data_IF_356590092815
#
_entry.id   IF_356590092815
#
_cell.length_a   1.000
_cell.length_b   1.000
_cell.length_c   1.000
_cell.angle_alpha   90.00
_cell.angle_beta   90.00
_cell.angle_gamma   90.00
#
_symmetry.space_group_name_H-M   'P 1'
#
loop_
_entity.id
_entity.type
_entity.pdbx_description
1 polymer ?
#
# COMPACT_ATOMS: atom_id res chain seq x y z
N UNK A 1 -20.88 -8.45 -48.03
CA UNK A 1 -20.59 -10.10 -48.57
C UNK A 1 -21.39 -10.91 -47.02
N UNK A 2 -22.67 -11.24 -47.19
CA UNK A 2 -22.81 -12.64 -47.35
C UNK A 2 -22.78 -13.64 -46.57
N UNK A 3 -23.09 -14.42 -46.02
CA UNK A 3 -23.86 -15.63 -45.59
C UNK A 3 -23.73 -16.19 -44.69
N UNK A 4 -24.66 -16.66 -43.92
CA UNK A 4 -26.34 -17.45 -43.76
C UNK A 4 -26.10 -18.27 -42.75
N UNK A 5 -26.91 -18.28 -41.31
CA UNK A 5 -28.05 -19.05 -41.52
C UNK A 5 -28.04 -20.46 -41.36
N UNK A 6 -28.18 -21.16 -40.29
CA UNK A 6 -29.07 -22.57 -40.44
C UNK A 6 -29.71 -22.25 -38.91
N UNK A 7 -31.42 -22.46 -39.14
CA UNK A 7 -32.37 -22.99 -38.29
C UNK A 7 -32.16 -24.38 -38.43
N UNK A 8 -32.62 -25.47 -37.57
CA UNK A 8 -33.29 -26.48 -37.95
C UNK A 8 -34.51 -26.91 -36.33
N UNK A 9 -35.73 -26.69 -37.20
CA UNK A 9 -36.70 -26.85 -36.65
C UNK A 9 -36.88 -28.63 -36.58
N UNK A 10 -38.30 -28.90 -36.31
CA UNK A 10 -38.92 -30.15 -35.88
C UNK A 10 -38.68 -31.58 -35.23
N UNK A 11 -39.43 -32.32 -34.71
CA UNK A 11 -41.23 -32.30 -34.70
C UNK A 11 -41.46 -33.53 -33.76
N UNK A 12 -42.12 -32.90 -32.44
CA UNK A 12 -43.81 -33.86 -32.67
C UNK A 12 -43.35 -35.45 -32.89
N UNK A 13 -44.50 -35.92 -32.20
CA UNK A 13 -45.41 -36.93 -32.05
C UNK A 13 -45.04 -38.38 -32.10
N UNK A 14 -45.34 -38.83 -30.33
CA UNK A 14 -46.70 -40.22 -30.63
C UNK A 14 -47.16 -40.21 -29.31
N UNK A 15 -48.57 -40.52 -29.50
CA UNK A 15 -49.42 -41.02 -28.64
C UNK A 15 -49.29 -42.58 -28.84
N UNK A 16 -49.93 -43.09 -27.88
CA UNK A 16 -51.01 -44.72 -27.81
C UNK A 16 -50.01 -45.39 -27.03
N UNK A 17 -50.30 -46.42 -26.00
CA UNK A 17 -51.65 -47.38 -25.71
C UNK A 17 -51.77 -47.82 -24.58
N UNK A 18 -52.79 -47.99 -23.76
CA UNK A 18 -53.17 -48.56 -22.59
C UNK A 18 -53.25 -50.06 -23.12
N UNK A 19 -53.31 -50.93 -22.51
CA UNK A 19 -54.58 -51.87 -22.17
C UNK A 19 -54.67 -52.08 -20.53
N UNK A 20 -55.24 -51.98 -19.73
CA UNK A 20 -56.57 -52.73 -19.20
C UNK A 20 -56.34 -53.89 -19.12
N UNK A 21 -55.71 -54.71 -17.53
CA UNK A 21 -56.61 -56.30 -17.59
C UNK A 21 -56.85 -56.28 -16.08
N UNK A 22 -58.27 -56.18 -15.88
CA UNK A 22 -58.60 -56.91 -14.16
C UNK A 22 -59.02 -58.29 -14.33
N UNK A 23 -58.98 -58.96 -13.16
CA UNK A 23 -59.75 -60.26 -13.15
C UNK A 23 -59.38 -60.51 -11.79
N UNK A 24 -60.05 -60.12 -10.43
CA UNK A 24 -61.36 -61.20 -10.09
C UNK A 24 -60.69 -62.47 -9.10
N UNK A 25 -61.10 -62.01 -7.57
CA UNK A 25 -61.81 -62.86 -6.56
C UNK A 25 -61.22 -64.62 -6.44
N UNK A 26 -60.76 -64.85 -5.35
CA UNK A 26 -61.56 -65.69 -4.51
C UNK A 26 -61.04 -65.93 -3.39
N UNK A 27 -62.06 -65.40 -2.55
CA UNK A 27 -62.42 -65.81 -1.13
C UNK A 27 -62.35 -67.11 -0.85
N UNK A 28 -61.91 -67.92 0.74
CA UNK A 28 -62.29 -68.61 1.22
C UNK A 28 -61.15 -68.06 2.96
N UNK A 29 -61.63 -67.99 3.76
CA UNK A 29 -62.67 -68.41 4.85
C UNK A 29 -61.75 -69.17 5.92
N UNK A 30 -62.17 -68.62 7.20
CA UNK A 30 -62.21 -68.77 8.45
C UNK A 30 -60.62 -69.09 9.20
N UNK A 31 -60.90 -69.31 10.47
CA UNK A 31 -60.70 -68.66 11.79
C UNK A 31 -59.73 -69.80 12.83
N UNK A 32 -59.83 -68.82 14.13
CA UNK A 32 -59.41 -68.12 14.89
C UNK A 32 -58.28 -68.17 15.86
N UNK A 33 -58.13 -67.39 16.50
CA UNK A 33 -56.99 -67.73 17.74
C UNK A 33 -55.53 -67.76 17.68
N UNK A 34 -54.80 -66.82 17.97
CA UNK A 34 -53.70 -66.72 19.11
C UNK A 34 -53.56 -65.38 19.28
N UNK A 35 -53.13 -65.35 20.51
CA UNK A 35 -52.91 -63.78 21.52
C UNK A 35 -52.11 -62.73 21.37
N UNK A 36 -53.04 -61.86 21.21
CA UNK A 36 -52.02 -60.31 21.03
C UNK A 36 -50.78 -60.48 21.99
N UNK A 37 -49.74 -60.13 21.39
CA UNK A 37 -48.55 -59.17 21.60
C UNK A 37 -48.85 -58.07 21.03
N UNK A 38 -48.59 -57.11 22.20
CA UNK A 38 -48.60 -56.19 21.69
C UNK A 38 -47.49 -55.68 21.30
N UNK A 39 -47.34 -54.90 20.26
CA UNK A 39 -46.19 -54.02 20.13
C UNK A 39 -45.65 -53.12 21.28
N UNK A 40 -44.42 -53.91 21.13
CA UNK A 40 -43.09 -52.61 22.14
C UNK A 40 -43.27 -51.55 21.38
N UNK A 41 -43.08 -50.51 22.63
CA UNK A 41 -43.05 -49.13 21.90
C UNK A 41 -41.89 -49.02 21.32
N UNK A 42 -41.96 -48.76 20.75
CA UNK A 42 -40.83 -47.81 19.54
C UNK A 42 -39.91 -46.97 20.40
N UNK A 43 -38.93 -47.15 21.46
CA UNK A 43 -38.50 -45.72 21.60
C UNK A 43 -38.12 -44.64 20.29
N UNK A 44 -39.14 -43.86 19.90
CA UNK A 44 -38.19 -42.85 19.78
C UNK A 44 -37.32 -42.60 19.57
N UNK A 45 -36.11 -42.75 18.96
CA UNK A 45 -34.59 -42.50 18.91
C UNK A 45 -34.73 -40.99 18.47
N UNK A 46 -35.02 -40.17 19.85
CA UNK A 46 -34.85 -38.74 19.26
C UNK A 46 -33.10 -38.28 19.03
N UNK A 47 -32.77 -38.40 17.68
CA UNK A 47 -31.86 -37.92 17.13
C UNK A 47 -31.51 -36.44 17.14
N UNK A 48 -30.72 -36.52 18.28
CA UNK A 48 -29.98 -34.97 18.19
C UNK A 48 -28.63 -35.08 17.25
N UNK A 49 -28.94 -34.16 16.41
CA UNK A 49 -28.00 -34.00 15.71
C UNK A 49 -26.79 -33.06 16.14
N UNK A 50 -25.74 -33.31 16.03
CA UNK A 50 -24.58 -32.69 16.24
C UNK A 50 -24.29 -30.75 15.88
N UNK A 51 -24.05 -30.14 16.89
CA UNK A 51 -23.82 -28.42 16.27
C UNK A 51 -22.66 -28.31 16.76
N UNK A 52 -22.47 -27.30 16.10
CA UNK A 52 -21.08 -26.48 16.77
C UNK A 52 -21.29 -25.07 17.07
N UNK A 53 -20.83 -24.95 18.24
CA UNK A 53 -20.72 -23.67 18.26
C UNK A 53 -19.88 -22.54 19.01
N UNK A 54 -20.06 -21.12 19.15
CA UNK A 54 -19.08 -20.44 19.42
C UNK A 54 -19.61 -19.49 20.41
N UNK A 55 -18.79 -19.35 21.38
CA UNK A 55 -19.08 -17.89 22.17
C UNK A 55 -19.27 -16.95 21.59
N UNK A 56 -20.04 -15.47 21.54
CA UNK A 56 -20.15 -14.26 21.22
C UNK A 56 -19.35 -13.45 21.95
N UNK A 57 -18.71 -12.68 21.85
CA UNK A 57 -17.51 -11.71 22.58
C UNK A 57 -17.97 -10.45 22.68
N UNK A 58 -17.14 -9.69 23.07
CA UNK A 58 -17.27 -7.65 22.57
C UNK A 58 -15.84 -7.11 22.35
N UNK A 59 -15.13 -8.38 21.27
CA UNK A 59 -13.38 -7.62 21.00
C UNK A 59 -14.36 -6.76 20.18
N UNK A 60 -13.20 -5.89 20.14
CA UNK A 60 -13.17 -4.42 18.66
C UNK A 60 -13.64 -5.38 17.25
N UNK A 61 -13.83 -4.91 16.63
CA UNK A 61 -14.10 -5.07 15.20
C UNK A 61 -13.86 -4.35 14.30
N UNK A 62 -12.68 -4.44 13.37
CA UNK A 62 -12.09 -3.53 12.79
C UNK A 62 -12.29 -3.79 11.45
N UNK A 63 -12.67 -2.68 10.62
CA UNK A 63 -12.95 -2.76 9.03
C UNK A 63 -11.66 -1.90 8.34
N UNK A 64 -11.32 -3.10 7.69
CA UNK A 64 -10.21 -2.71 6.51
C UNK A 64 -10.78 -2.42 4.85
N UNK A 65 -9.92 -1.54 4.51
CA UNK A 65 -9.95 -1.13 3.37
C UNK A 65 -8.44 -2.13 2.41
N UNK A 66 -8.89 -2.27 1.63
CA UNK A 66 -7.36 -3.20 1.32
C UNK A 66 -7.12 -2.56 -0.32
N UNK A 67 -6.13 -2.58 -0.37
CA UNK A 67 -5.36 -2.01 -2.10
C UNK A 67 -4.30 -2.50 -2.31
N UNK A 68 -3.96 -2.55 -3.13
CA UNK A 68 -2.62 -2.83 -4.23
C UNK A 68 -1.65 -1.41 -4.52
N UNK A 69 -0.76 -1.35 -4.27
CA UNK A 69 -0.19 -0.53 -4.35
C UNK A 69 1.67 -0.87 -5.25
N UNK A 70 2.46 -0.01 -5.04
CA UNK A 70 3.84 0.07 -5.19
C UNK A 70 4.87 0.60 -4.58
N UNK A 71 6.12 -0.38 -3.71
CA UNK A 71 6.85 0.79 -3.44
C UNK A 71 7.95 1.89 -3.54
N UNK A 72 7.99 3.12 -3.49
CA UNK A 72 8.76 4.09 -4.00
C UNK A 72 9.82 4.25 -3.39
N UNK A 73 10.87 5.01 -3.40
CA UNK A 73 11.99 5.33 -2.27
C UNK A 73 11.75 6.99 -1.85
N UNK A 74 12.17 6.91 -0.64
CA UNK A 74 11.37 8.07 0.24
C UNK A 74 12.28 8.96 -0.80
N UNK A 75 13.41 9.16 -1.61
CA UNK A 75 14.42 10.21 -2.06
C UNK A 75 14.94 9.37 -3.65
N UNK A 76 15.16 9.79 -4.58
CA UNK A 76 15.48 9.23 -5.79
C UNK A 76 16.18 10.53 -6.43
N UNK A 77 17.61 10.18 -7.30
CA UNK A 77 18.35 11.35 -8.00
C UNK A 77 18.95 10.67 -9.07
N UNK A 78 18.83 10.81 -10.08
CA UNK A 78 19.54 10.38 -11.17
C UNK A 78 20.87 11.12 -11.33
N UNK A 79 21.86 10.14 -11.54
CA UNK A 79 22.90 10.59 -11.23
C UNK A 79 23.64 11.73 -12.35
N UNK A 80 23.73 12.96 -12.92
CA UNK A 80 24.16 13.62 -13.88
C UNK A 80 25.10 14.35 -14.31
N UNK A 81 26.48 14.52 -14.93
CA UNK A 81 27.70 15.45 -14.87
C UNK A 81 26.93 16.82 -15.55
N UNK A 82 27.56 17.89 -14.51
CA UNK A 82 27.11 19.10 -15.58
C UNK A 82 28.00 19.19 -16.48
N UNK A 83 29.47 18.78 -16.80
CA UNK A 83 30.39 19.11 -17.92
C UNK A 83 30.65 17.55 -18.03
N UNK A 84 31.20 18.19 -19.56
CA UNK A 84 31.65 16.81 -19.99
C UNK A 84 33.45 16.55 -19.67
N UNK A 85 33.59 15.39 -19.49
CA UNK A 85 35.64 15.34 -19.16
C UNK A 85 35.70 13.78 -18.97
N UNK A 86 36.72 13.66 -18.88
CA UNK A 86 37.53 12.11 -18.96
C UNK A 86 37.56 11.98 -17.76
N UNK A 87 36.78 10.65 -16.65
CA UNK A 87 37.06 10.12 -15.58
C UNK A 87 38.26 10.03 -14.98
N UNK A 88 38.43 10.69 -14.37
CA UNK A 88 39.66 10.39 -12.96
C UNK A 88 39.39 9.15 -11.93
N UNK A 89 38.29 8.94 -11.57
CA UNK A 89 37.97 8.54 -10.50
C UNK A 89 36.21 8.06 -10.46
N UNK A 90 35.97 7.02 -10.02
CA UNK A 90 34.62 6.82 -9.76
C UNK A 90 34.21 6.09 -8.65
N UNK A 91 33.44 6.01 -7.62
CA UNK A 91 32.30 5.08 -7.03
C UNK A 91 30.59 4.56 -7.74
N UNK A 92 30.74 5.02 -8.45
CA UNK A 92 29.47 4.92 -9.22
C UNK A 92 29.46 2.95 -9.71
N UNK A 93 28.65 1.92 -8.72
CA UNK A 93 28.84 0.47 -8.85
C UNK A 93 27.50 0.24 -8.62
N UNK A 94 26.67 -0.38 -9.04
CA UNK A 94 25.70 -0.55 -8.88
C UNK A 94 25.13 -1.67 -6.94
N UNK A 95 24.17 -1.29 -6.20
CA UNK A 95 24.43 -1.69 -4.70
C UNK A 95 25.20 -0.59 -4.01
N UNK A 96 26.05 -0.03 -4.40
CA UNK A 96 26.67 0.68 -3.70
C UNK A 96 26.49 2.03 -2.48
N UNK A 97 26.54 2.04 -1.25
CA UNK A 97 26.04 2.52 -0.25
C UNK A 97 27.21 3.88 -0.72
N UNK A 98 26.39 5.05 -0.34
CA UNK A 98 26.70 6.26 -0.09
C UNK A 98 26.66 7.26 0.60
N UNK A 99 27.12 8.39 1.46
CA UNK A 99 26.84 9.80 2.14
C UNK A 99 26.67 10.46 1.56
N UNK A 100 25.71 11.55 2.44
CA UNK A 100 25.79 12.81 1.52
C UNK A 100 26.98 13.78 1.70
N UNK A 101 27.45 14.08 0.59
CA UNK A 101 28.54 14.84 0.68
C UNK A 101 29.56 13.96 -0.39
N UNK A 102 29.50 12.70 -0.20
CA UNK A 102 30.29 11.73 -0.69
C UNK A 102 30.62 11.54 -2.47
N UNK A 103 31.62 11.82 -2.50
CA UNK A 103 32.34 11.80 -4.12
C UNK A 103 31.78 10.66 -4.65
N UNK A 104 30.98 10.56 -5.98
CA UNK A 104 30.64 10.07 -6.91
C UNK A 104 31.35 9.51 -7.88
N UNK A 105 32.32 10.89 -8.75
CA UNK A 105 32.52 10.65 -9.84
C UNK A 105 33.20 12.02 -9.73
N UNK A 106 34.86 11.99 -9.96
CA UNK A 106 35.97 13.11 -10.29
C UNK A 106 36.35 13.03 -11.84
N UNK A 107 36.28 13.83 -12.45
CA UNK A 107 36.91 14.04 -13.72
C UNK A 107 38.47 14.52 -13.75
N UNK A 108 39.20 14.55 -14.57
CA UNK A 108 39.94 15.35 -14.93
C UNK A 108 40.36 16.22 -15.02
N UNK A 109 40.49 17.71 -13.94
CA UNK A 109 40.27 18.85 -13.76
C UNK A 109 41.50 19.88 -14.23
N UNK A 110 42.71 19.55 -14.31
CA UNK A 110 43.17 20.33 -14.48
C UNK A 110 43.60 21.46 -15.28
N UNK A 111 42.57 21.42 -16.34
CA UNK A 111 42.38 22.54 -17.14
C UNK A 111 41.28 23.78 -16.37
N UNK A 112 40.51 23.37 -15.47
CA UNK A 112 39.85 24.08 -14.99
C UNK A 112 40.31 24.51 -13.69
N UNK A 113 41.19 23.84 -12.92
CA UNK A 113 41.83 24.35 -12.00
C UNK A 113 42.69 25.51 -11.97
N UNK A 114 43.66 25.52 -13.29
CA UNK A 114 44.15 26.12 -14.26
C UNK A 114 43.39 27.79 -14.32
N UNK A 115 42.25 27.57 -15.09
CA UNK A 115 41.54 28.59 -15.63
C UNK A 115 41.17 29.11 -13.89
N UNK A 116 40.66 28.67 -12.66
CA UNK A 116 40.68 28.96 -11.29
C UNK A 116 41.58 29.63 -10.79
N UNK A 117 42.87 29.16 -10.65
CA UNK A 117 43.71 29.77 -10.26
C UNK A 117 44.08 31.11 -11.18
N UNK A 118 44.32 31.14 -12.37
CA UNK A 118 43.97 32.11 -13.41
C UNK A 118 43.34 33.26 -13.03
N UNK A 119 42.41 33.05 -13.34
CA UNK A 119 40.70 34.06 -12.41
C UNK A 119 40.81 34.88 -10.77
N UNK A 120 41.36 33.92 -10.17
CA UNK A 120 41.73 33.86 -8.45
C UNK A 120 43.06 34.93 -8.52
N UNK A 121 44.07 34.91 -9.31
CA UNK A 121 45.31 35.60 -9.33
C UNK A 121 44.94 37.02 -10.06
N UNK A 122 44.10 37.20 -10.92
CA UNK A 122 43.47 38.68 -11.70
C UNK A 122 42.28 39.18 -10.67
N UNK A 123 41.87 38.90 -9.34
CA UNK A 123 40.98 38.81 -8.76
C UNK A 123 41.90 39.73 -7.20
N UNK A 124 43.13 38.81 -6.59
CA UNK A 124 44.01 39.35 -5.93
C UNK A 124 44.48 40.81 -6.79
N UNK A 125 45.27 40.75 -7.78
CA UNK A 125 45.64 41.67 -8.32
C UNK A 125 44.74 43.39 -8.58
N UNK A 126 43.31 43.17 -8.92
CA UNK A 126 42.34 43.94 -8.86
C UNK A 126 42.31 44.62 -7.35
N UNK A 127 42.07 43.48 -6.65
CA UNK A 127 41.62 43.89 -4.81
C UNK A 127 43.34 44.79 -3.99
N UNK A 128 44.22 44.29 -4.76
CA UNK A 128 45.12 44.88 -4.21
C UNK A 128 45.54 46.46 -4.54
N UNK A 129 45.30 46.74 -6.07
CA UNK A 129 45.00 47.99 -6.59
C UNK A 129 43.80 48.99 -6.14
N UNK A 130 42.66 48.51 -5.76
CA UNK A 130 41.28 48.70 -5.44
C UNK A 130 42.13 49.14 -3.82
N UNK A 131 42.43 48.45 -2.87
CA UNK A 131 42.89 48.73 -1.85
C UNK A 131 43.39 49.90 -0.96
N UNK A 132 44.97 49.62 -2.62
CA UNK A 132 45.86 50.99 -2.20
C UNK A 132 45.08 52.42 -2.52
N UNK A 133 44.73 52.30 -3.95
CA UNK A 133 43.92 53.70 -4.24
C UNK A 133 42.72 53.97 -3.28
N UNK A 134 41.74 53.39 -2.74
CA UNK A 134 40.96 53.60 -1.60
C UNK A 134 41.79 53.83 -0.19
N UNK A 135 43.21 53.49 -0.05
CA UNK A 135 43.63 54.16 1.22
C UNK A 135 44.50 55.52 0.59
N UNK A 136 44.68 55.65 -0.45
CA UNK A 136 44.64 57.04 -0.74
C UNK A 136 43.76 58.18 -1.02
N UNK A 137 42.76 57.67 -1.58
CA UNK A 137 41.62 58.63 -1.30
C UNK A 137 41.45 59.34 0.21
N UNK A 138 41.11 57.93 0.39
CA UNK A 138 41.12 58.21 2.23
C UNK A 138 41.71 59.12 2.92
N UNK A 139 43.29 59.38 2.52
CA UNK A 139 44.20 60.20 3.45
C UNK A 139 43.75 61.42 2.88
N UNK A 140 43.24 61.98 1.34
CA UNK A 140 42.63 63.21 1.03
C UNK A 140 41.67 63.68 1.12
N UNK A 141 40.89 62.78 1.76
CA UNK A 141 39.34 63.53 2.57
C UNK A 141 39.31 63.84 3.57
N UNK A 142 38.58 65.30 3.93
CA UNK A 142 38.61 65.18 5.79
C UNK A 142 37.08 64.38 6.15
N UNK A 143 37.90 63.54 7.12
CA UNK A 143 37.11 62.73 7.66
C UNK A 143 37.46 61.21 7.58
N UNK A 144 38.04 61.17 6.55
CA UNK A 144 38.60 59.35 5.76
C UNK A 144 37.77 58.64 5.31
N UNK A 145 36.18 59.31 5.08
CA UNK A 145 34.96 58.37 4.53
C UNK A 145 34.76 58.32 3.49
N UNK A 146 35.06 57.51 2.22
CA UNK A 146 34.42 57.31 1.12
C UNK A 146 33.25 57.58 1.14
N UNK A 147 32.34 58.15 -0.12
CA UNK A 147 30.90 58.18 -0.58
C UNK A 147 30.90 56.33 -0.55
N UNK A 148 29.35 55.84 -1.25
CA UNK A 148 28.97 54.88 -1.94
C UNK A 148 29.28 54.81 -3.36
N UNK A 149 29.54 56.17 -3.93
CA UNK A 149 29.36 55.94 -5.28
C UNK A 149 31.23 56.14 -5.49
N UNK A 150 31.65 56.99 -4.98
CA UNK A 150 33.49 56.71 -5.08
C UNK A 150 33.81 55.78 -5.01
N UNK A 151 33.27 54.70 -4.10
CA UNK A 151 33.48 53.50 -3.52
C UNK A 151 33.14 52.19 -5.05
N UNK A 152 31.79 52.37 -5.41
CA UNK A 152 32.00 51.95 -6.65
C UNK A 152 32.23 52.59 -7.79
N UNK A 153 32.66 53.84 -8.10
CA UNK A 153 33.69 54.29 -9.02
C UNK A 153 34.97 53.56 -9.11
N UNK A 154 35.56 53.00 -7.49
CA UNK A 154 36.79 52.68 -7.55
C UNK A 154 36.92 51.26 -8.27
N UNK A 155 35.88 50.66 -7.85
CA UNK A 155 35.54 49.18 -7.88
C UNK A 155 35.26 48.96 -9.58
N UNK A 156 34.63 49.80 -10.15
CA UNK A 156 34.67 49.98 -11.56
C UNK A 156 35.96 50.12 -12.08
N UNK A 157 36.56 51.19 -11.91
CA UNK A 157 37.91 51.71 -12.38
C UNK A 157 39.07 50.85 -12.23
N UNK A 158 39.10 49.73 -11.74
CA UNK A 158 40.38 48.95 -11.34
C UNK A 158 39.63 47.62 -11.54
N UNK A 159 38.69 47.11 -12.20
CA UNK A 159 37.90 46.02 -12.72
C UNK A 159 37.87 44.90 -11.57
N UNK A 160 37.64 45.45 -10.36
CA UNK A 160 37.08 44.29 -9.25
C UNK A 160 36.14 43.59 -9.28
N UNK A 161 34.97 43.95 -9.27
CA UNK A 161 33.57 43.23 -9.87
C UNK A 161 34.00 42.41 -10.73
N UNK A 162 34.30 42.91 -11.92
CA UNK A 162 34.57 42.00 -13.11
C UNK A 162 35.59 40.97 -12.80
N UNK A 163 36.34 41.10 -11.93
CA UNK A 163 37.71 40.25 -12.13
C UNK A 163 37.20 38.83 -10.61
N UNK A 164 36.28 39.57 -9.99
CA UNK A 164 35.87 38.81 -8.51
C UNK A 164 34.65 38.06 -9.23
N UNK A 165 33.57 38.06 -10.45
CA UNK A 165 32.63 37.60 -11.10
C UNK A 165 33.23 36.30 -11.76
N UNK A 166 34.70 36.73 -12.72
CA UNK A 166 35.39 35.69 -13.25
C UNK A 166 35.64 34.67 -12.57
N UNK A 167 36.16 35.28 -10.80
CA UNK A 167 36.76 34.08 -10.51
C UNK A 167 36.07 32.83 -9.54
N UNK A 168 34.57 33.55 -9.30
CA UNK A 168 33.30 33.02 -8.46
C UNK A 168 32.47 32.14 -9.72
N UNK A 169 32.83 32.50 -10.89
CA UNK A 169 32.39 31.73 -12.24
C UNK A 169 33.47 30.25 -12.43
N UNK A 170 34.81 30.71 -12.79
CA UNK A 170 35.71 29.86 -12.74
C UNK A 170 36.01 29.06 -11.66
N UNK A 171 35.29 28.86 -10.42
CA UNK A 171 34.96 28.48 -9.21
C UNK A 171 33.67 27.20 -9.32
N UNK A 172 32.89 27.88 -9.75
CA UNK A 172 31.56 26.81 -10.01
C UNK A 172 31.57 26.36 -11.01
N UNK A 173 32.26 26.49 -12.10
CA UNK A 173 33.05 25.40 -12.92
C UNK A 173 33.42 24.38 -12.59
N UNK A 174 34.94 24.59 -11.71
CA UNK A 174 35.67 23.67 -10.93
C UNK A 174 35.09 22.86 -10.34
N UNK A 175 33.99 23.42 -9.52
CA UNK A 175 33.10 22.41 -8.43
C UNK A 175 32.49 21.33 -9.35
N UNK A 176 32.03 21.53 -10.59
CA UNK A 176 31.25 20.69 -11.19
C UNK A 176 32.41 19.13 -11.66
N UNK A 177 33.34 19.63 -11.77
CA UNK A 177 34.75 18.50 -11.95
C UNK A 177 34.16 17.09 -11.03
N UNK A 178 33.51 17.62 -9.86
CA UNK A 178 33.57 16.65 -8.94
C UNK A 178 31.76 16.23 -8.58
N UNK A 179 31.09 15.24 -8.80
CA UNK A 179 29.69 14.94 -8.60
C UNK A 179 29.83 14.24 -7.21
N UNK A 180 28.97 15.02 -6.12
CA UNK A 180 28.88 14.27 -5.61
C UNK A 180 27.32 14.30 -4.77
N UNK A 181 27.22 13.51 -4.11
CA UNK A 181 25.70 12.58 -3.40
C UNK A 181 25.11 13.68 -2.58
N UNK A 182 24.02 14.44 -3.25
CA UNK A 182 23.29 14.85 -2.11
C UNK A 182 22.52 14.69 -0.80
N UNK A 183 22.31 13.18 -0.59
CA UNK A 183 21.62 12.37 0.12
C UNK A 183 22.45 11.38 0.54
N UNK A 184 22.47 10.51 1.19
CA UNK A 184 22.69 9.10 1.65
C UNK A 184 21.75 8.38 0.90
N UNK A 185 22.12 7.09 0.06
CA UNK A 185 21.29 6.51 -0.24
C UNK A 185 22.26 4.86 -0.88
N UNK A 186 22.00 4.09 -1.82
CA UNK A 186 22.27 3.02 -2.58
C UNK A 186 22.01 3.38 -3.85
N UNK A 187 23.08 3.21 -4.75
CA UNK A 187 23.42 3.83 -6.35
C UNK A 187 22.58 2.53 -6.95
N UNK A 188 21.71 2.70 -7.64
CA UNK A 188 21.23 1.84 -9.03
C UNK A 188 21.61 2.19 -10.03
N UNK A 189 22.91 1.57 -10.99
CA UNK A 189 23.37 1.50 -12.61
C UNK A 189 23.05 0.21 -12.94
N UNK A 190 23.04 0.57 -14.48
CA UNK A 190 23.71 -0.64 -15.49
C UNK A 190 24.50 0.14 -16.07
N UNK A 191 25.86 1.03 -16.01
CA UNK A 191 26.75 1.26 -16.48
C UNK A 191 27.39 0.95 -15.50
N UNK A 192 28.45 0.51 -16.71
CA UNK A 192 30.30 -0.11 -16.53
C UNK A 192 30.56 1.03 -16.81
N UNK A 193 31.21 1.92 -16.01
CA UNK A 193 31.99 3.06 -15.97
C UNK A 193 33.84 2.67 -15.43
N UNK A 194 34.55 3.20 -16.42
CA UNK A 194 36.06 2.84 -16.10
C UNK A 194 36.39 4.29 -16.59
N UNK A 195 38.06 4.41 -15.48
CA UNK A 195 38.13 5.44 -15.73
C UNK A 195 39.46 5.61 -16.90
N UNK A 196 39.41 7.18 -17.04
CA UNK A 196 39.40 7.35 -18.25
C UNK A 196 38.59 7.60 -19.30
N UNK A 197 37.20 6.90 -19.23
CA UNK A 197 36.34 6.99 -20.28
C UNK A 197 36.05 8.45 -20.15
N UNK A 198 35.37 8.72 -21.35
CA UNK A 198 34.97 10.28 -21.81
C UNK A 198 33.34 10.01 -21.86
N UNK A 199 32.87 11.14 -20.82
CA UNK A 199 31.54 10.96 -20.39
C UNK A 199 30.84 12.19 -20.95
N UNK A 200 29.69 12.83 -21.43
CA UNK A 200 29.27 13.58 -22.22
C UNK A 200 28.35 14.19 -20.40
N UNK A 201 28.33 15.76 -20.63
CA UNK A 201 27.34 16.60 -19.95
C UNK A 201 25.95 16.11 -20.21
N UNK A 202 24.89 15.69 -18.69
CA UNK A 202 23.93 14.89 -18.72
C UNK A 202 23.74 14.01 -19.13
N UNK A 203 24.94 12.85 -18.95
CA UNK A 203 24.91 11.04 -19.57
C UNK A 203 24.05 10.87 -17.92
N UNK A 204 23.07 9.99 -18.52
CA UNK A 204 22.25 9.27 -17.17
C UNK A 204 23.42 8.20 -16.39
N UNK A 205 23.91 8.59 -15.01
CA UNK A 205 25.46 7.67 -14.47
C UNK A 205 24.96 6.36 -13.80
N UNK A 206 22.86 6.70 -13.41
CA UNK A 206 22.64 5.73 -12.61
C UNK A 206 22.08 6.49 -11.69
N UNK A 207 20.59 6.46 -10.54
CA UNK A 207 19.95 6.88 -9.42
C UNK A 207 21.11 6.77 -7.99
N UNK A 208 20.94 7.25 -7.20
CA UNK A 208 20.73 7.18 -5.61
C UNK A 208 19.17 7.44 -5.36
N UNK A 209 19.13 5.94 -4.52
CA UNK A 209 17.79 5.97 -4.02
C UNK A 209 17.92 5.86 -2.96
N UNK A 210 17.01 6.44 -1.88
CA UNK A 210 17.11 6.46 -0.15
C UNK A 210 15.84 5.67 0.11
N UNK A 211 16.11 3.98 0.58
CA UNK A 211 15.37 3.27 0.96
C UNK A 211 15.28 2.95 2.40
N UNK A 212 15.66 4.34 3.29
CA UNK A 212 15.39 4.01 4.79
C UNK A 212 14.64 3.91 5.24
N UNK A 213 13.69 4.94 4.58
CA UNK A 213 11.88 5.46 4.49
C UNK A 213 11.62 4.81 2.98
N UNK A 214 10.33 4.54 2.85
CA UNK A 214 9.97 4.60 1.70
C UNK A 214 8.32 4.66 1.51
N UNK A 215 8.31 5.13 0.35
CA UNK A 215 6.54 5.73 0.42
C UNK A 215 6.24 4.59 -0.20
N UNK A 216 4.33 4.31 0.14
CA UNK A 216 3.62 3.03 -0.63
C UNK A 216 2.89 3.99 -1.41
N UNK A 217 3.04 3.92 -2.45
CA UNK A 217 1.42 4.67 -3.27
C UNK A 217 0.44 3.49 -3.37
N UNK A 218 -0.61 3.57 -3.09
CA UNK A 218 -1.86 2.79 -3.13
C UNK A 218 -2.90 3.58 -3.89
N UNK A 219 -3.73 2.80 -4.82
CA UNK A 219 -4.22 3.33 -5.35
C UNK A 219 -5.95 2.32 -5.27
N UNK A 220 -6.65 3.64 -4.68
CA UNK A 220 -8.06 3.74 -3.91
C UNK A 220 -9.36 3.81 -4.75
N UNK A 221 -10.06 3.12 -4.54
CA UNK A 221 -11.63 3.67 -5.31
C UNK A 221 -11.75 4.89 -4.98
N UNK A 222 -12.71 5.23 -6.62
CA UNK A 222 -13.07 7.11 -5.32
C UNK A 222 -13.98 7.06 -4.44
N UNK A 223 -15.01 5.89 -4.62
CA UNK A 223 -15.94 5.53 -3.70
C UNK A 223 -15.39 5.17 -2.21
N UNK A 224 -14.34 5.04 -2.04
CA UNK A 224 -13.48 4.63 -0.64
C UNK A 224 -12.84 6.26 0.03
N UNK A 225 -12.63 6.57 -1.82
CA UNK A 225 -11.78 8.22 -0.81
C UNK A 225 -12.52 8.89 0.41
N UNK A 226 -13.08 9.07 0.53
CA UNK A 226 -14.00 10.13 1.38
C UNK A 226 -14.29 9.21 2.95
N UNK A 227 -14.11 7.75 3.13
CA UNK A 227 -13.79 7.22 4.53
C UNK A 227 -12.22 7.58 4.45
N UNK A 228 -11.37 8.06 3.61
CA UNK A 228 -10.20 8.35 4.26
C UNK A 228 -9.52 8.84 4.84
N UNK A 229 -8.31 9.24 5.66
CA UNK A 229 -8.11 10.61 6.63
C UNK A 229 -6.26 10.24 6.36
N UNK A 230 -5.78 11.42 6.38
CA UNK A 230 -4.78 11.99 6.89
C UNK A 230 -3.91 10.95 8.78
N UNK A 231 -3.09 9.94 8.60
CA UNK A 231 -2.26 9.82 9.73
C UNK A 231 -3.50 8.19 10.23
N UNK A 232 -4.60 7.73 9.77
CA UNK A 232 -4.67 6.34 9.40
C UNK A 232 -3.65 5.22 9.51
N UNK A 233 -3.63 4.19 10.33
CA UNK A 233 -2.82 3.17 10.34
C UNK A 233 -2.93 2.03 9.14
N UNK A 234 -1.49 1.82 8.81
CA UNK A 234 -2.07 1.02 7.13
C UNK A 234 -1.18 -0.43 7.77
N UNK A 235 -1.73 -1.70 7.75
CA UNK A 235 -0.35 -2.22 7.71
C UNK A 235 -0.04 -2.56 5.98
N UNK A 236 1.03 -3.05 6.00
CA UNK A 236 1.58 -3.28 5.16
C UNK A 236 1.95 -4.95 4.71
N UNK A 237 1.51 -5.31 3.53
CA UNK A 237 2.06 -6.86 3.29
C UNK A 237 2.50 -7.47 2.06
N UNK A 238 4.09 -7.59 1.37
CA UNK A 238 4.60 -7.94 0.89
C UNK A 238 4.50 -9.58 0.49
N UNK A 239 4.56 -10.00 -1.41
CA UNK A 239 4.05 -11.03 -1.49
C UNK A 239 5.08 -12.11 -0.71
N UNK A 240 6.47 -11.51 -0.19
CA UNK A 240 7.83 -12.44 0.51
C UNK A 240 7.41 -12.77 1.71
N UNK A 241 6.43 -11.86 2.72
CA UNK A 241 5.20 -12.35 3.82
C UNK A 241 5.79 -11.33 4.84
N UNK A 242 6.87 -10.70 4.23
CA UNK A 242 7.15 -9.37 5.03
C UNK A 242 5.75 -8.25 5.16
N UNK A 243 5.75 -8.64 6.46
CA UNK A 243 4.82 -7.21 7.31
C UNK A 243 5.55 -5.82 7.82
N UNK A 244 4.86 -4.65 7.40
CA UNK A 244 5.57 -3.19 7.96
C UNK A 244 3.79 -2.59 8.44
N UNK A 245 4.10 -1.47 9.47
CA UNK A 245 2.85 -0.58 9.53
C UNK A 245 3.69 0.62 8.97
N UNK A 246 2.86 1.76 8.60
CA UNK A 246 2.47 2.75 8.23
C UNK A 246 1.56 3.69 8.52
N UNK A 247 1.51 4.87 8.07
CA UNK A 247 0.43 5.70 7.97
C UNK A 247 0.32 6.54 6.66
N UNK A 248 -0.94 6.52 6.44
CA UNK A 248 -1.04 7.28 5.13
C UNK A 248 -0.80 8.87 5.68
N UNK A 249 0.11 9.23 5.09
CA UNK A 249 0.33 10.35 4.68
C UNK A 249 0.60 11.57 3.97
N UNK A 250 -0.52 11.19 2.88
CA UNK A 250 -0.89 12.36 1.71
C UNK A 250 -1.87 11.27 1.32
N UNK A 251 -3.30 12.44 0.83
CA UNK A 251 -4.44 11.73 0.00
C UNK A 251 -4.40 12.39 -1.33
N UNK A 252 -4.18 12.13 -1.85
CA UNK A 252 -3.97 12.44 -3.45
C UNK A 252 -5.20 13.42 -3.80
N UNK A 253 -5.30 14.87 -4.09
CA UNK A 253 -6.43 15.50 -4.91
C UNK A 253 -6.84 15.29 -6.31
N UNK A 254 -5.96 14.76 -7.03
CA UNK A 254 -6.25 13.80 -8.26
C UNK A 254 -6.87 12.56 -8.14
N UNK A 255 -7.74 12.54 -9.51
CA UNK A 255 -8.62 11.30 -9.75
C UNK A 255 -8.25 10.65 -10.98
N UNK A 256 -7.17 9.48 -11.52
CA UNK A 256 -7.64 8.82 -12.50
C UNK A 256 -9.04 8.10 -13.07
N UNK A 257 -9.60 9.44 -13.87
CA UNK A 257 -10.92 9.28 -14.30
C UNK A 257 -11.28 8.08 -15.19
N UNK A 258 -10.03 7.27 -15.79
CA UNK A 258 -10.48 6.00 -16.35
C UNK A 258 -10.13 5.09 -15.39
N UNK A 259 -9.41 4.77 -14.31
CA UNK A 259 -9.34 3.68 -13.86
C UNK A 259 -10.33 4.28 -12.72
N UNK A 260 -11.17 5.20 -12.29
CA UNK A 260 -11.71 5.79 -10.72
C UNK A 260 -11.37 5.28 -9.93
N UNK A 261 -9.82 5.58 -9.73
CA UNK A 261 -9.41 5.74 -8.46
C UNK A 261 -8.38 6.82 -8.19
N UNK A 262 -8.09 7.28 -6.83
CA UNK A 262 -7.52 8.09 -6.09
C UNK A 262 -6.21 7.53 -5.95
N UNK A 263 -5.06 8.60 -5.58
CA UNK A 263 -3.96 7.75 -4.87
C UNK A 263 -4.31 8.27 -3.71
N UNK A 264 -3.05 7.42 -2.42
CA UNK A 264 -3.03 8.06 -1.41
C UNK A 264 -1.55 7.42 -1.19
N UNK A 265 -0.01 7.83 -0.65
CA UNK A 265 0.72 7.69 0.01
C UNK A 265 0.98 7.42 1.63
N UNK A 266 1.68 6.09 2.00
CA UNK A 266 2.09 5.52 3.38
C UNK A 266 3.38 5.91 2.80
N UNK A 267 3.55 6.30 4.35
CA UNK A 267 5.35 6.32 4.84
C UNK A 267 5.62 4.70 6.16
N UNK A 268 6.47 4.32 5.61
CA UNK A 268 7.05 3.13 6.23
C UNK A 268 8.21 3.22 6.24
N UNK A 269 9.19 2.93 7.49
CA UNK A 269 9.94 2.87 8.38
C UNK A 269 10.43 1.60 7.47
N UNK A 270 11.41 1.72 6.76
CA UNK A 270 12.19 -0.05 6.13
C UNK A 270 13.84 0.09 6.70
N UNK A 271 13.64 -0.07 7.92
CA UNK A 271 15.30 -0.05 8.14
C UNK A 271 15.75 -1.83 8.28
N UNK A 272 15.21 -2.55 7.81
CA UNK A 272 15.32 -4.27 7.76
C UNK A 272 15.76 -3.85 5.84
N UNK A 273 15.38 -2.73 5.43
CA UNK A 273 15.74 -3.00 4.02
C UNK A 273 14.78 -4.28 2.82
N UNK A 274 14.13 -4.60 3.38
CA UNK A 274 12.91 -5.91 2.94
C UNK A 274 12.04 -5.58 1.65
N UNK A 275 11.52 -3.90 2.05
CA UNK A 275 10.80 -3.56 0.77
C UNK A 275 11.87 -2.60 -0.20
N UNK A 276 11.64 -3.12 -1.96
CA UNK A 276 12.20 -2.65 -2.77
C UNK A 276 11.92 -1.63 -3.30
N UNK A 277 12.02 -0.91 -4.39
CA UNK A 277 11.56 -0.07 -4.94
C UNK A 277 11.38 -0.81 -6.13
N UNK A 278 9.73 -0.91 -6.49
CA UNK A 278 9.24 -1.07 -6.97
C UNK A 278 8.51 -2.56 -7.09
N UNK A 279 8.40 -2.48 -6.05
CA UNK A 279 7.76 -4.07 -5.70
C UNK A 279 6.19 -3.80 -5.36
N UNK A 280 5.18 -4.95 -5.73
CA UNK A 280 4.00 -4.37 -5.06
C UNK A 280 3.76 -5.29 -3.82
N UNK A 281 3.03 -4.31 -3.37
CA UNK A 281 2.83 -4.80 -2.10
C UNK A 281 0.70 -4.90 -1.61
N UNK A 282 0.59 -5.47 -0.50
CA UNK A 282 -0.53 -5.08 -0.54
C UNK A 282 -1.31 -4.18 0.96
N UNK A 283 -1.96 -3.22 0.83
CA UNK A 283 -2.07 -2.44 1.91
C UNK A 283 -3.31 -1.98 3.11
N UNK A 284 -3.55 -2.82 3.76
CA UNK A 284 -4.69 -2.72 4.08
C UNK A 284 -5.11 -1.92 5.75
N UNK A 285 -5.97 -0.67 5.36
CA UNK A 285 -6.40 0.91 5.79
C UNK A 285 -7.66 0.89 7.02
N UNK A 286 -6.89 1.25 8.20
CA UNK A 286 -7.74 0.42 9.08
C UNK A 286 -9.21 1.78 9.05
N UNK A 287 -10.02 1.78 8.65
CA UNK A 287 -11.21 2.64 8.15
C UNK A 287 -12.27 2.77 9.38
N UNK A 288 -12.28 1.91 10.17
CA UNK A 288 -13.11 1.71 11.29
C UNK A 288 -12.93 0.91 12.54
N UNK A 289 -13.12 1.19 13.61
CA UNK A 289 -13.13 0.13 14.89
C UNK A 289 -14.20 0.48 15.76
N UNK A 290 -15.05 -0.68 16.00
CA UNK A 290 -16.04 -0.90 16.62
C UNK A 290 -15.88 -1.48 17.86
N UNK A 291 -16.30 -0.92 18.86
CA UNK A 291 -15.98 -1.13 20.15
C UNK A 291 -17.06 -1.07 21.36
N UNK A 292 -17.06 -1.99 22.00
CA UNK A 292 -18.50 -2.31 22.92
C UNK A 292 -19.73 -2.72 22.60
N UNK A 293 -19.60 -3.55 20.74
CA UNK A 293 -20.51 -4.35 20.29
C UNK A 293 -20.54 -5.55 20.73
N UNK A 294 -21.43 -6.69 20.45
CA UNK A 294 -21.44 -8.00 20.02
C UNK A 294 -21.15 -8.19 19.24
N UNK A 295 -20.21 -8.86 19.15
CA UNK A 295 -19.47 -9.66 18.14
C UNK A 295 -19.61 -10.99 17.97
N UNK A 296 -19.21 -11.56 16.82
CA UNK A 296 -19.71 -13.21 16.82
C UNK A 296 -18.95 -13.42 15.05
N UNK A 297 -18.42 -14.50 14.78
CA UNK A 297 -18.21 -15.05 13.54
C UNK A 297 -19.24 -15.01 12.51
N UNK A 298 -19.10 -14.99 11.17
CA UNK A 298 -20.22 -14.36 10.29
C UNK A 298 -20.58 -16.00 9.96
N UNK A 299 -20.11 -16.82 10.26
CA UNK A 299 -20.66 -17.98 10.02
C UNK A 299 -22.00 -18.44 11.16
N UNK A 300 -21.98 -17.28 12.16
CA UNK A 300 -23.57 -17.62 12.79
C UNK A 300 -24.73 -17.66 12.21
N UNK A 301 -24.76 -16.09 10.86
CA UNK A 301 -25.91 -16.07 10.53
C UNK A 301 -26.20 -16.88 9.80
N UNK A 302 -27.83 -17.29 9.50
CA UNK A 302 -28.55 -18.18 8.68
C UNK A 302 -29.58 -16.80 8.14
N UNK A 303 -30.01 -17.29 6.83
CA UNK A 303 -31.24 -16.14 6.11
C UNK A 303 -32.31 -17.00 6.07
N UNK A 304 -33.74 -16.73 6.57
CA UNK A 304 -34.65 -17.60 6.58
C UNK A 304 -35.47 -16.95 5.68
N UNK A 305 -36.49 -17.16 5.37
CA UNK A 305 -38.01 -16.83 4.88
C UNK A 305 -37.88 -14.81 4.95
N UNK A 306 -36.67 -14.73 4.34
CA UNK A 306 -36.44 -12.98 3.88
C UNK A 306 -35.87 -12.40 5.02
N UNK A 307 -35.05 -13.14 6.16
CA UNK A 307 -34.60 -12.71 7.78
C UNK A 307 -33.69 -13.38 8.09
N UNK A 308 -32.93 -12.57 8.81
CA UNK A 308 -31.57 -12.94 9.24
C UNK A 308 -32.06 -13.51 10.52
N UNK A 309 -31.27 -14.62 11.27
CA UNK A 309 -31.41 -15.04 12.14
C UNK A 309 -29.94 -15.86 12.60
N UNK A 310 -29.84 -15.82 14.17
CA UNK A 310 -28.56 -16.91 14.50
C UNK A 310 -29.57 -17.68 15.58
N UNK A 311 -28.88 -18.96 15.47
CA UNK A 311 -29.43 -19.99 16.81
C UNK A 311 -28.58 -20.09 17.87
N UNK A 312 -29.20 -19.56 19.05
CA UNK A 312 -28.85 -19.05 20.70
C UNK A 312 -28.65 -20.77 21.02
N UNK A 313 -27.63 -21.12 21.98
CA UNK A 313 -28.12 -22.42 22.82
C UNK A 313 -28.54 -21.90 24.12
N UNK A 314 -29.74 -22.52 24.57
CA UNK A 314 -30.86 -21.98 25.90
C UNK A 314 -30.78 -23.90 26.61
N UNK A 315 -30.28 -23.81 27.59
CA UNK A 315 -30.00 -24.99 28.20
C UNK A 315 -29.11 -26.59 27.00
N UNK A 316 -30.28 -27.36 26.55
CA UNK A 316 -30.05 -28.22 25.96
C UNK A 316 -30.82 -28.36 24.25
N UNK A 317 -31.38 -27.08 24.42
CA UNK A 317 -31.74 -26.52 23.37
C UNK A 317 -31.91 -25.26 22.32
N UNK A 318 -31.87 -25.29 20.91
CA UNK A 318 -31.32 -24.32 20.22
C UNK A 318 -32.67 -23.41 20.47
N UNK A 319 -32.29 -21.70 20.22
CA UNK A 319 -33.51 -21.06 20.22
C UNK A 319 -32.92 -20.21 18.78
N UNK A 320 -34.10 -19.97 17.92
CA UNK A 320 -33.40 -19.16 16.93
C UNK A 320 -34.01 -17.82 17.55
N UNK A 321 -33.04 -16.29 16.92
CA UNK A 321 -33.02 -15.21 17.62
C UNK A 321 -32.99 -14.26 15.85
N UNK A 322 -33.79 -13.69 15.84
CA UNK A 322 -34.10 -12.74 14.45
C UNK A 322 -33.11 -11.36 15.29
N UNK A 323 -32.07 -11.34 14.02
CA UNK A 323 -30.74 -10.32 14.20
C UNK A 323 -30.89 -9.45 13.00
N UNK A 324 -30.59 -8.16 13.42
CA UNK A 324 -30.22 -7.17 12.52
C UNK A 324 -28.96 -6.80 12.57
N UNK A 325 -27.96 -7.69 11.12
CA UNK A 325 -26.77 -7.13 11.01
C UNK A 325 -26.45 -5.73 11.01
N UNK A 326 -25.63 -4.89 12.38
CA UNK A 326 -25.30 -3.43 11.35
C UNK A 326 -23.93 -3.71 10.83
N UNK A 327 -22.76 -4.31 11.03
CA UNK A 327 -22.08 -5.00 10.13
C UNK A 327 -21.23 -6.03 9.93
N UNK A 328 -20.99 -5.95 8.73
CA UNK A 328 -20.45 -7.44 7.89
C UNK A 328 -19.31 -7.26 7.70
N UNK A 329 -18.52 -8.35 8.28
CA UNK A 329 -17.16 -8.35 8.01
C UNK A 329 -16.86 -9.57 7.15
N UNK A 330 -15.79 -10.22 6.14
CA UNK A 330 -15.38 -11.69 5.92
C UNK A 330 -15.78 -12.51 7.17
N UNK A 331 -14.94 -11.74 8.24
CA UNK A 331 -14.77 -13.03 9.51
C UNK A 331 -15.45 -13.43 10.40
N UNK A 332 -16.39 -11.69 10.63
CA UNK A 332 -16.91 -11.57 11.62
C UNK A 332 -18.28 -10.53 11.61
N UNK A 333 -19.15 -10.28 12.59
CA UNK A 333 -20.38 -9.58 12.33
C UNK A 333 -21.00 -8.97 13.60
N UNK A 334 -20.95 -7.61 13.44
CA UNK A 334 -21.94 -6.95 15.20
C UNK A 334 -23.29 -7.18 14.66
N UNK A 335 -23.74 -7.89 15.89
CA UNK A 335 -24.85 -8.06 15.96
C UNK A 335 -25.88 -6.99 16.89
N UNK A 336 -27.37 -7.13 16.94
CA UNK A 336 -28.02 -6.11 17.34
C UNK A 336 -28.12 -6.63 18.92
N UNK A 337 -27.65 -6.27 20.15
CA UNK A 337 -27.71 -6.42 21.10
C UNK A 337 -29.05 -6.16 21.85
N UNK A 338 -30.01 -5.96 21.59
CA UNK A 338 -31.21 -6.19 22.16
C UNK A 338 -31.80 -7.72 22.85
N UNK A 339 -31.72 -8.78 21.75
CA UNK A 339 -31.63 -9.96 21.85
C UNK A 339 -30.29 -10.81 22.05
N UNK A 340 -29.12 -10.60 22.44
CA UNK A 340 -28.31 -11.39 22.56
C UNK A 340 -27.38 -10.57 23.55
N UNK A 341 -26.56 -11.26 24.33
CA UNK A 341 -25.24 -11.33 25.56
C UNK A 341 -24.14 -11.51 25.11
N UNK A 342 -22.75 -10.75 25.43
CA UNK A 342 -21.93 -11.36 25.17
C UNK A 342 -21.21 -12.73 25.95
N UNK A 343 -21.07 -13.84 25.64
CA UNK A 343 -20.83 -14.95 26.28
C UNK A 343 -22.18 -15.80 25.71
N UNK A 344 -23.28 -15.08 24.80
CA UNK A 344 -24.11 -16.49 24.12
C UNK A 344 -23.49 -17.47 23.00
N UNK A 345 -23.89 -18.46 23.22
CA UNK A 345 -23.34 -19.40 22.50
C UNK A 345 -24.40 -19.85 21.30
N UNK A 346 -23.22 -19.27 19.92
CA UNK A 346 -24.22 -19.23 19.32
C UNK A 346 -23.68 -20.29 18.01
N UNK A 347 -24.80 -21.00 17.14
CA UNK A 347 -24.73 -21.86 16.34
C UNK A 347 -23.82 -21.72 15.35
N UNK A 348 -21.92 -22.01 14.70
CA UNK A 348 -21.33 -21.12 13.65
C UNK A 348 -21.60 -22.56 12.75
N UNK A 349 -21.79 -24.15 12.79
CA UNK A 349 -22.25 -24.81 11.86
C UNK A 349 -23.20 -26.17 11.90
N UNK A 350 -23.18 -26.78 10.84
CA UNK A 350 -24.01 -27.81 11.26
C UNK A 350 -25.49 -27.43 11.49
N UNK A 351 -25.79 -25.89 11.34
CA UNK A 351 -27.43 -25.55 12.27
C UNK A 351 -28.45 -25.45 10.97
N UNK A 352 -28.40 -25.56 9.57
CA UNK A 352 -28.90 -25.21 8.56
C UNK A 352 -30.51 -25.46 8.55
N UNK A 353 -30.31 -27.20 9.45
CA UNK A 353 -31.42 -27.77 8.99
C UNK A 353 -32.52 -28.07 10.42
N UNK A 354 -31.72 -27.17 11.46
CA UNK A 354 -32.60 -26.74 13.15
C UNK A 354 -33.72 -25.95 12.75
N UNK A 355 -34.47 -26.81 13.67
CA UNK A 355 -35.97 -26.41 14.10
C UNK A 355 -35.74 -25.17 15.34
N UNK A 356 -36.87 -24.82 15.71
CA UNK A 356 -36.56 -23.88 16.98
C UNK A 356 -37.12 -25.13 17.96
N UNK A 357 -36.45 -24.90 19.12
CA UNK A 357 -36.52 -25.64 20.55
C UNK A 357 -36.49 -27.58 20.07
N UNK A 358 -35.69 -26.98 19.06
CA UNK A 358 -34.60 -28.69 18.91
C UNK A 358 -33.68 -28.72 20.14
N UNK A 359 -33.39 -30.20 20.94
CA UNK A 359 -32.94 -30.56 21.30
C UNK A 359 -31.65 -30.94 19.90
N UNK A 360 -30.16 -30.67 21.12
CA UNK A 360 -28.92 -31.10 20.11
C UNK A 360 -27.86 -32.01 20.94
N UNK A 361 -27.54 -32.59 19.91
CA UNK A 361 -25.75 -32.56 21.08
C UNK A 361 -24.53 -31.36 20.74
N UNK A 362 -24.54 -30.42 21.72
CA UNK A 362 -23.51 -29.43 21.88
C UNK A 362 -22.15 -29.86 21.45
N UNK A 363 -21.29 -29.35 20.71
CA UNK A 363 -20.06 -28.96 20.62
C UNK A 363 -19.41 -27.76 20.62
N UNK A 364 -18.32 -27.22 21.95
CA UNK A 364 -18.51 -25.94 21.82
C UNK A 364 -16.88 -25.98 21.32
N UNK A 365 -16.84 -24.70 19.90
CA UNK A 365 -15.25 -24.18 19.44
C UNK A 365 -14.61 -23.36 20.76
N UNK A 366 -13.25 -23.46 20.64
CA UNK A 366 -12.47 -22.33 21.35
C UNK A 366 -11.88 -21.29 20.63
#
# INVERSE_FOLDING_TARGET
MIKKVHQLKLSKTMRLIIPFIAVVFIMAGCDPTDKEDAPKAQSDIEIRPDVIFIASDSEPLYRYLESQGIVEPNRDLIIQPRISGFIDWHRIADGARVQQGDTLLRFISDEWKLRLDEARNNYVDAEQKLNIERELRRRDIRGGVLSENDERNLQQQFGYLQAKLAMDRAELEYSYTSVVAPFSGEIHTMLNLSEGAYINAGTNLGQILDHRRVKIRLDVLESELSRLRVGMDVQISSPSGYRATGKVATISPLINRERKTGQIIVEVDNNSRALKTGMTVTGRILTETHRGKLRAPRGVLLERDGRTLVFKLNNDMVEWVYVEPQIVTPEYVILNEDALEPGDLLAVDRHFALSHQQKINVRIMD
#
